data_IF_530816741337
#
_entry.id   IF_530816741337
#
_cell.length_a   1.000
_cell.length_b   1.000
_cell.length_c   1.000
_cell.angle_alpha   90.00
_cell.angle_beta   90.00
_cell.angle_gamma   90.00
#
_symmetry.space_group_name_H-M   'P 1'
#
loop_
_entity.id
_entity.type
_entity.pdbx_description
1 polymer ?
#
# COMPACT_ATOMS: atom_id res chain seq x y z
N UNK A 1 -0.38 8.41 -16.73
CA UNK A 1 -0.25 9.12 -15.19
C UNK A 1 0.66 8.17 -14.56
N UNK A 2 1.66 8.44 -13.98
CA UNK A 2 2.32 6.73 -13.35
C UNK A 2 1.17 7.00 -11.93
N UNK A 3 0.72 5.62 -11.60
CA UNK A 3 0.01 5.56 -10.59
C UNK A 3 0.56 5.38 -9.51
N UNK A 4 0.77 6.71 -8.58
CA UNK A 4 1.72 6.86 -7.98
C UNK A 4 1.42 5.96 -6.05
N UNK A 5 1.72 5.44 -5.34
CA UNK A 5 2.04 4.45 -4.54
C UNK A 5 1.60 5.49 -3.39
N UNK A 6 1.72 6.86 -3.26
CA UNK A 6 1.37 8.01 -2.46
C UNK A 6 0.29 8.02 -2.37
N UNK A 7 -0.51 8.25 -3.82
CA UNK A 7 -1.69 8.64 -3.68
C UNK A 7 -2.80 7.80 -3.61
N UNK A 8 -2.79 6.71 -3.58
CA UNK A 8 -3.62 5.68 -3.34
C UNK A 8 -3.39 5.18 -1.99
N UNK A 9 -2.33 5.63 -1.05
CA UNK A 9 -1.82 5.86 0.14
C UNK A 9 -3.09 6.79 1.20
N UNK A 10 -2.78 8.19 0.10
CA UNK A 10 -3.37 9.40 0.40
C UNK A 10 -5.04 9.28 0.69
N UNK A 11 -5.39 8.65 -0.15
CA UNK A 11 -6.41 8.12 -0.73
C UNK A 11 -7.36 7.14 0.88
N UNK A 12 -6.44 6.86 1.21
CA UNK A 12 -6.81 6.04 2.96
C UNK A 12 -6.60 6.73 4.34
N UNK A 13 -5.42 8.19 3.82
CA UNK A 13 -5.36 8.91 5.10
C UNK A 13 -3.91 8.06 5.50
N UNK A 14 -3.45 7.31 4.70
CA UNK A 14 -2.09 6.81 5.29
C UNK A 14 -0.60 7.79 4.37
N UNK A 15 -1.25 8.44 4.05
CA UNK A 15 -0.50 9.36 3.12
C UNK A 15 1.15 9.21 3.63
N UNK A 16 1.30 9.25 5.00
CA UNK A 16 2.61 9.44 6.15
C UNK A 16 3.77 8.87 5.54
N UNK A 17 2.85 6.81 5.40
CA UNK A 17 3.84 5.89 4.69
C UNK A 17 4.36 6.00 3.69
N UNK A 18 3.95 7.05 2.79
CA UNK A 18 4.40 7.30 1.27
C UNK A 18 5.97 7.10 1.08
N UNK A 19 6.65 8.40 2.16
CA UNK A 19 7.80 7.97 1.73
C UNK A 19 8.27 6.91 1.69
N UNK A 20 8.52 5.89 3.06
CA UNK A 20 9.12 4.43 3.49
C UNK A 20 8.65 3.77 2.28
N UNK A 21 7.29 3.53 1.53
CA UNK A 21 7.08 2.44 0.32
C UNK A 21 8.11 2.72 -0.88
N UNK A 22 8.26 4.45 -1.53
CA UNK A 22 9.11 5.25 -2.19
C UNK A 22 10.46 4.33 -2.03
N UNK A 23 11.34 4.42 -0.92
CA UNK A 23 12.68 4.60 -0.48
C UNK A 23 12.99 2.56 -0.28
N UNK A 24 12.05 1.98 -0.29
CA UNK A 24 11.99 0.50 -0.37
C UNK A 24 11.47 0.17 -1.71
N UNK A 25 11.02 0.79 -2.64
CA UNK A 25 10.92 0.34 -3.90
C UNK A 25 9.67 -0.40 -4.24
N UNK A 26 8.95 0.10 -3.36
CA UNK A 26 7.17 -0.65 -3.85
C UNK A 26 6.44 0.15 -4.29
N UNK A 27 6.05 -0.36 -5.33
CA UNK A 27 5.19 0.27 -5.90
C UNK A 27 3.97 -0.12 -5.96
N UNK A 28 2.98 -0.09 -6.82
CA UNK A 28 0.79 -0.20 -7.22
C UNK A 28 1.27 -1.76 -7.36
N UNK A 29 2.19 -2.20 -8.48
CA UNK A 29 2.24 -3.56 -8.75
C UNK A 29 3.06 -4.48 -7.59
N UNK A 30 3.87 -4.13 -6.71
CA UNK A 30 4.12 -4.91 -5.13
C UNK A 30 3.02 -4.53 -4.80
N UNK A 31 2.37 -3.85 -4.24
CA UNK A 31 1.28 -3.72 -3.43
C UNK A 31 0.39 -5.46 -3.34
N UNK A 32 -0.21 -5.89 -4.70
CA UNK A 32 -0.77 -7.43 -3.88
C UNK A 32 0.50 -8.53 -3.46
N UNK A 33 1.76 -7.82 -3.51
CA UNK A 33 2.84 -9.08 -3.31
C UNK A 33 2.48 -9.05 -1.72
N UNK A 34 2.55 -7.82 -1.20
CA UNK A 34 3.15 -7.26 0.34
C UNK A 34 2.60 -8.24 1.46
N UNK A 35 2.88 -8.65 2.43
CA UNK A 35 2.49 -9.44 3.19
C UNK A 35 3.09 -9.03 5.01
N UNK A 36 2.12 -9.26 5.97
CA UNK A 36 2.13 -8.43 7.13
C UNK A 36 3.56 -8.60 7.62
N UNK A 37 4.30 -9.13 7.54
CA UNK A 37 5.43 -9.66 7.89
C UNK A 37 6.54 -8.24 6.72
N UNK A 38 6.23 -8.02 5.88
CA UNK A 38 6.77 -6.70 4.89
C UNK A 38 6.16 -5.69 5.65
N UNK A 39 5.04 -5.63 5.74
CA UNK A 39 4.38 -4.07 6.51
C UNK A 39 5.33 -3.73 7.60
N UNK A 40 5.92 -4.89 8.18
CA UNK A 40 6.46 -4.48 9.51
C UNK A 40 7.83 -4.42 9.16
N UNK A 41 8.54 -5.19 8.30
CA UNK A 41 9.73 -4.76 7.51
C UNK A 41 9.88 -3.34 7.22
N UNK A 42 8.64 -2.79 6.74
CA UNK A 42 8.59 -0.96 6.38
C UNK A 42 8.80 -0.07 7.38
N UNK A 43 8.49 -0.84 8.74
CA UNK A 43 8.28 0.17 10.27
C UNK A 43 6.66 0.31 10.72
N UNK A 44 6.06 -0.60 9.41
CA UNK A 44 4.18 -0.03 9.90
C UNK A 44 4.10 -1.11 10.87
N UNK A 45 4.30 -0.34 12.15
CA UNK A 45 4.10 -1.18 13.61
C UNK A 45 2.56 -1.36 13.78
N UNK A 46 2.08 -0.57 13.39
CA UNK A 46 0.89 -0.21 13.85
C UNK A 46 -0.49 -1.41 13.13
N UNK A 47 -0.97 -2.21 13.76
CA UNK A 47 -2.18 -3.03 13.65
C UNK A 47 -2.87 -2.82 13.03
N UNK A 48 -3.63 -1.42 12.94
CA UNK A 48 -4.59 -1.31 12.64
C UNK A 48 -4.31 -0.16 10.79
N UNK A 49 -2.90 0.47 11.00
CA UNK A 49 -2.83 0.55 9.74
C UNK A 49 -2.23 -0.73 8.85
N UNK A 50 -1.84 -1.70 9.24
CA UNK A 50 -1.28 -2.86 8.63
C UNK A 50 -2.65 -3.62 7.90
N UNK A 51 -3.68 -3.83 9.05
CA UNK A 51 -4.73 -4.61 8.75
C UNK A 51 -5.90 -3.64 7.51
N UNK A 52 -5.18 -2.20 7.59
CA UNK A 52 -5.95 -1.34 6.57
C UNK A 52 -5.51 -1.26 5.23
N UNK A 53 -4.01 -1.29 5.03
CA UNK A 53 -3.23 -1.70 3.90
C UNK A 53 -3.79 -3.23 3.07
N UNK A 54 -3.85 -4.44 3.97
CA UNK A 54 -3.88 -5.66 3.28
C UNK A 54 -5.28 -5.44 2.71
N UNK A 55 -6.79 -4.70 3.74
CA UNK A 55 -7.69 -4.51 3.27
C UNK A 55 -7.86 -3.93 1.95
N UNK A 56 -6.90 -2.74 1.71
CA UNK A 56 -7.25 -1.80 0.89
C UNK A 56 -6.28 -2.81 -0.67
N UNK A 57 -4.89 -3.36 -0.72
CA UNK A 57 -4.37 -4.22 -1.19
C UNK A 57 -5.62 -5.16 -2.02
N UNK A 58 -6.22 -5.94 -1.24
CA UNK A 58 -7.43 -6.77 -1.48
C UNK A 58 -8.80 -6.30 -2.48
N UNK A 59 -9.07 -5.32 -2.32
CA UNK A 59 -9.98 -4.00 -2.61
C UNK A 59 -9.49 -3.60 -3.92
N UNK A 60 -8.04 -3.38 -3.90
CA UNK A 60 -7.50 -2.59 -5.42
C UNK A 60 -7.41 -3.62 -6.27
N UNK A 61 -7.49 -5.32 -5.85
CA UNK A 61 -7.46 -6.07 -7.04
C UNK A 61 -8.83 -6.40 -7.90
N UNK A 62 -9.80 -5.90 -7.00
CA UNK A 62 -10.91 -5.80 -7.86
C UNK A 62 -11.46 -4.76 -9.09
N UNK A 63 -10.57 -3.61 -8.71
CA UNK A 63 -10.84 -2.13 -9.12
C UNK A 63 -9.70 -2.59 -10.55
N UNK A 64 -8.52 -2.95 -10.83
CA UNK A 64 -7.68 -3.14 -11.77
C UNK A 64 -8.21 -3.74 -12.95
N UNK A 65 -9.75 -4.26 -13.20
CA UNK A 65 -10.22 -5.22 -14.30
C UNK A 65 -11.75 -4.82 -14.57
N UNK A 66 -11.83 -3.08 -14.92
CA UNK A 66 -12.71 -2.47 -15.43
C UNK A 66 -12.22 -1.28 -16.69
N UNK A 67 -11.57 -1.93 -17.63
CA UNK A 67 -11.10 -1.15 -18.59
C UNK A 67 -11.55 -2.11 -20.03
#
# INVERSE_FOLDING_TARGET
MADDVRDWLASMGLAAYGEVFVENAVDLALLPHLTDEDLKALGIHKLGDRKRLLLAITHQRNQSHSE
#
